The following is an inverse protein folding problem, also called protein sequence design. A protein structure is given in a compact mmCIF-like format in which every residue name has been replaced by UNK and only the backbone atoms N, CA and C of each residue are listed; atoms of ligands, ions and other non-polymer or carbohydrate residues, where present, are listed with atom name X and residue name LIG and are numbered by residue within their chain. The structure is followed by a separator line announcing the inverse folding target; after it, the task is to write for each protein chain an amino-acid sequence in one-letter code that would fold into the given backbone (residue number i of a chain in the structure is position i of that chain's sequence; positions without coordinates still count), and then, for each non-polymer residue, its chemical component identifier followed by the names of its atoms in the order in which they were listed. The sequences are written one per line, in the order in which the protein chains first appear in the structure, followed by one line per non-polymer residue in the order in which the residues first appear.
data_IF_340269392351
#
_entry.id   IF_340269392351
#
_cell.length_a   1.000
_cell.length_b   1.000
_cell.length_c   1.000
_cell.angle_alpha   90.00
_cell.angle_beta   90.00
_cell.angle_gamma   90.00
#
_symmetry.space_group_name_H-M   'P 1'
#
loop_
_entity.id
_entity.type
_entity.pdbx_description
1 polymer ?
#
# COMPACT_ATOMS: atom_id res chain seq x y z
N UNK A 1 -10.93 -11.17 14.39
CA UNK A 1 -9.73 -11.14 14.49
C UNK A 1 -9.13 -9.58 14.19
N UNK A 2 -9.43 -9.10 13.17
CA UNK A 2 -9.37 -7.81 12.72
C UNK A 2 -9.48 -7.04 14.35
N UNK A 3 -10.44 -6.86 14.68
CA UNK A 3 -10.50 -5.20 15.88
C UNK A 3 -9.25 -6.32 16.88
N UNK A 4 -8.85 -7.58 16.86
CA UNK A 4 -7.76 -7.77 17.93
C UNK A 4 -6.63 -7.05 17.66
N UNK A 5 -6.29 -7.55 16.33
CA UNK A 5 -5.52 -6.64 15.41
C UNK A 5 -5.06 -4.94 15.32
N UNK A 6 -5.87 -4.54 15.60
CA UNK A 6 -6.36 -2.68 15.12
C UNK A 6 -6.07 -2.46 16.36
N UNK A 7 -6.89 -3.05 17.90
CA UNK A 7 -6.49 -2.62 18.64
C UNK A 7 -4.64 -2.46 19.02
N UNK A 8 -4.54 -3.57 18.85
CA UNK A 8 -2.70 -4.16 19.23
C UNK A 8 -1.82 -2.75 18.45
N UNK A 9 -2.49 -2.87 16.93
CA UNK A 9 -1.44 -1.88 15.94
C UNK A 9 -1.93 -0.25 16.48
N UNK A 10 -3.05 0.20 17.45
CA UNK A 10 -3.46 1.20 17.75
C UNK A 10 -2.82 1.38 19.40
N UNK A 11 -1.82 0.63 19.69
CA UNK A 11 -0.90 0.54 20.80
C UNK A 11 0.63 1.51 20.14
N UNK A 12 0.48 0.75 19.05
CA UNK A 12 1.74 1.61 18.76
C UNK A 12 1.86 3.08 17.80
N UNK A 13 2.97 4.05 17.56
CA UNK A 13 3.34 5.00 16.90
C UNK A 13 2.58 4.54 15.73
N UNK A 14 1.92 5.54 14.72
CA UNK A 14 1.46 5.12 13.62
C UNK A 14 2.03 5.14 12.25
N UNK A 15 3.45 5.47 12.18
CA UNK A 15 4.44 4.63 11.12
C UNK A 15 4.92 3.58 11.30
N UNK A 16 5.45 3.74 12.90
CA UNK A 16 5.57 1.73 13.24
C UNK A 16 4.25 0.91 12.93
N UNK A 17 3.55 1.54 13.16
CA UNK A 17 2.32 0.43 13.01
C UNK A 17 1.96 0.25 11.55
N UNK A 18 2.33 1.20 10.60
CA UNK A 18 1.97 0.90 9.46
C UNK A 18 3.21 -0.04 9.00
N UNK A 19 4.37 0.09 9.21
CA UNK A 19 5.47 -0.84 8.75
C UNK A 19 5.52 -2.57 9.40
N UNK A 20 5.09 -2.51 10.35
CA UNK A 20 4.36 -3.74 11.33
C UNK A 20 3.42 -4.20 10.43
N UNK A 21 2.16 -3.43 10.46
CA UNK A 21 1.05 -4.61 9.25
C UNK A 21 1.66 -4.38 8.25
N UNK A 22 2.28 -3.70 7.12
CA UNK A 22 2.53 -4.22 5.72
C UNK A 22 3.91 -5.71 5.97
N UNK A 23 4.82 -5.81 7.08
CA UNK A 23 5.91 -6.74 7.30
C UNK A 23 4.90 -8.27 8.06
N UNK A 24 3.99 -7.77 8.02
CA UNK A 24 3.32 -9.16 8.91
C UNK A 24 2.45 -9.64 7.43
N UNK A 25 1.27 -8.76 6.61
CA UNK A 25 1.16 -8.98 5.50
C UNK A 25 2.01 -9.66 4.67
N UNK A 26 2.95 -9.64 4.23
CA UNK A 26 3.63 -10.30 3.28
C UNK A 26 4.19 -11.07 3.91
N UNK A 27 4.65 -11.51 4.90
CA UNK A 27 4.83 -12.60 5.69
C UNK A 27 3.66 -13.87 5.59
N UNK A 28 2.45 -13.38 5.99
CA UNK A 28 0.99 -14.26 6.14
C UNK A 28 1.06 -14.45 4.17
N UNK A 29 1.24 -13.91 3.22
CA UNK A 29 1.24 -14.07 2.13
C UNK A 29 2.36 -14.83 1.67
N UNK A 30 3.65 -14.97 2.24
CA UNK A 30 4.47 -15.65 1.95
C UNK A 30 4.19 -17.58 2.32
N UNK A 31 3.10 -17.13 3.44
CA UNK A 31 3.05 -18.47 4.18
C UNK A 31 1.83 -19.28 3.40
N UNK A 32 1.38 -18.37 2.27
CA UNK A 32 0.15 -19.26 1.84
C UNK A 32 -1.15 -18.78 2.50
N UNK A 33 -1.12 -18.03 3.71
CA UNK A 33 -2.34 -17.46 4.56
C UNK A 33 -3.04 -16.22 4.15
N UNK A 34 -2.87 -16.00 2.26
CA UNK A 34 -3.61 -14.83 2.14
C UNK A 34 -5.17 -15.12 2.06
N UNK A 35 -5.05 -16.01 2.04
CA UNK A 35 -6.82 -16.36 1.40
C UNK A 35 -7.55 -16.18 2.93
N UNK A 36 -7.19 -16.65 3.78
CA UNK A 36 -7.78 -16.77 5.10
C UNK A 36 -7.76 -15.39 5.30
N UNK A 37 -7.02 -14.00 5.26
CA UNK A 37 -7.55 -12.86 5.82
C UNK A 37 -7.97 -12.10 4.21
N UNK A 38 -7.98 -12.73 3.08
CA UNK A 38 -8.66 -11.88 2.10
C UNK A 38 -11.02 -12.24 2.11
N UNK A 39 -11.30 -11.69 2.01
CA UNK A 39 -12.98 -11.52 1.48
C UNK A 39 -12.68 -11.85 0.52
N UNK A 40 -14.16 -12.84 0.20
CA UNK A 40 -14.91 -13.32 -1.05
C UNK A 40 -15.27 -12.00 -1.77
N UNK A 41 -14.53 -11.96 -3.25
CA UNK A 41 -14.79 -10.24 -3.81
C UNK A 41 -15.32 -10.90 -5.13
N UNK A 42 -16.43 -10.15 -5.18
CA UNK A 42 -17.66 -10.20 -5.95
C UNK A 42 -16.60 -9.68 -7.34
N UNK A 43 -16.93 -10.60 -8.75
CA UNK A 43 -16.47 -9.85 -9.94
C UNK A 43 -17.63 -9.06 -10.07
N UNK A 44 -16.63 -7.92 -10.68
CA UNK A 44 -17.38 -6.67 -11.03
C UNK A 44 -16.79 -5.68 -11.82
N UNK A 45 -16.60 -6.14 -13.04
CA UNK A 45 -15.48 -5.94 -13.57
C UNK A 45 -15.69 -4.43 -14.76
N UNK A 46 -15.04 -3.56 -14.36
CA UNK A 46 -15.42 -1.77 -15.07
C UNK A 46 -13.70 -1.84 -16.20
N UNK A 47 -14.15 -1.25 -17.64
CA UNK A 47 -13.67 -0.54 -18.18
C UNK A 47 -13.43 0.88 -18.27
N UNK A 48 -12.10 1.09 -17.96
CA UNK A 48 -11.64 2.78 -18.11
C UNK A 48 -10.28 3.06 -18.57
N UNK A 49 -10.64 4.17 -19.42
CA UNK A 49 -9.09 4.66 -20.04
C UNK A 49 -8.39 3.44 -20.91
N UNK A 50 -9.21 2.50 -21.31
CA UNK A 50 -8.84 1.48 -21.75
C UNK A 50 -8.03 0.51 -21.05
N UNK A 51 -8.31 0.60 -19.98
CA UNK A 51 -7.75 -0.62 -19.21
C UNK A 51 -9.49 -1.59 -18.58
N UNK A 52 -9.48 -2.69 -18.36
CA UNK A 52 -10.06 -3.98 -17.72
C UNK A 52 -9.40 -3.71 -16.17
N UNK A 53 -10.40 -3.68 -15.31
CA UNK A 53 -10.44 -3.52 -13.73
C UNK A 53 -11.23 -4.64 -13.62
N UNK A 54 -11.05 -5.69 -12.95
CA UNK A 54 -11.41 -6.82 -12.39
C UNK A 54 -12.60 -6.23 -11.32
N UNK A 55 -12.14 -5.22 -10.23
CA UNK A 55 -13.59 -4.88 -9.50
C UNK A 55 -12.94 -3.49 -9.40
N UNK A 56 -14.16 -2.05 -9.22
CA UNK A 56 -13.74 -0.73 -8.93
C UNK A 56 -13.19 -0.65 -7.45
N UNK A 57 -12.91 -1.38 -6.94
CA UNK A 57 -11.87 -1.16 -5.40
C UNK A 57 -10.34 -1.04 -5.81
N UNK A 58 -10.00 0.15 -5.72
CA UNK A 58 -8.80 0.31 -5.80
C UNK A 58 -7.78 0.60 -4.55
N UNK A 59 -6.75 0.48 -4.04
CA UNK A 59 -5.70 0.66 -2.87
C UNK A 59 -5.22 1.98 -3.45
N UNK A 60 -5.24 2.79 -3.11
CA UNK A 60 -4.47 4.78 -3.15
C UNK A 60 -3.69 4.49 -2.87
N UNK A 61 -2.25 5.70 -3.60
CA UNK A 61 -0.96 5.66 -3.09
C UNK A 61 -0.89 6.20 -2.15
N UNK A 62 0.52 6.03 -1.40
CA UNK A 62 1.02 6.62 0.13
C UNK A 62 1.13 5.23 0.89
N UNK A 63 0.43 3.92 0.80
CA UNK A 63 0.59 2.70 1.45
C UNK A 63 1.48 2.09 1.00
N UNK A 64 1.84 1.94 -0.24
CA UNK A 64 3.00 1.28 -0.99
C UNK A 64 3.98 1.60 -1.86
N UNK A 65 5.05 2.69 -1.15
CA UNK A 65 5.74 4.02 -1.75
C UNK A 65 6.51 3.24 -2.44
N UNK A 66 7.06 2.06 -2.40
CA UNK A 66 8.12 1.68 -2.52
C UNK A 66 7.76 0.55 -3.63
N UNK A 67 6.48 0.11 -3.84
CA UNK A 67 6.22 -1.37 -4.38
C UNK A 67 6.90 -2.69 -3.82
N UNK A 68 6.86 -2.64 -2.51
CA UNK A 68 7.47 -3.89 -1.84
C UNK A 68 6.29 -4.32 -1.25
N UNK A 69 5.36 -4.68 -1.75
CA UNK A 69 3.77 -5.43 -0.66
C UNK A 69 3.15 -5.62 -1.89
N UNK A 70 3.25 -5.39 -3.28
CA UNK A 70 2.34 -5.56 -4.07
C UNK A 70 1.28 -7.08 -4.45
N UNK A 71 2.11 -7.57 -3.96
CA UNK A 71 1.33 -9.12 -4.25
C UNK A 71 1.01 -9.64 -2.85
N UNK A 72 1.37 -9.02 -2.03
CA UNK A 72 0.69 -9.18 -0.43
C UNK A 72 -0.89 -8.49 -0.57
N UNK A 73 -0.49 -6.79 -1.22
CA UNK A 73 -1.44 -6.81 -1.10
C UNK A 73 -2.88 -6.62 -2.24
N UNK A 74 -2.54 -7.06 -3.43
CA UNK A 74 -2.79 -7.81 -4.70
C UNK A 74 -3.87 -9.17 -4.11
N UNK A 75 -3.49 -9.72 -3.11
CA UNK A 75 -4.20 -11.08 -2.83
C UNK A 75 -5.31 -10.94 -1.68
N UNK A 76 -5.49 -9.28 -1.26
CA UNK A 76 -6.58 -8.81 -0.36
C UNK A 76 -7.34 -8.39 -1.29
N UNK A 77 -7.64 -8.64 -2.74
CA UNK A 77 -9.01 -8.60 -4.25
C UNK A 77 -9.08 -7.44 -4.52
N UNK A 78 -7.61 -6.22 -4.59
CA UNK A 78 -8.00 -4.83 -4.97
C UNK A 78 -7.98 -4.70 -6.53
N UNK A 79 -9.06 -4.67 -7.05
CA UNK A 79 -9.37 -4.19 -9.03
C UNK A 79 -7.65 -3.74 -9.47
N UNK A 80 -7.52 -2.92 -8.60
CA UNK A 80 -6.23 -2.13 -9.08
C UNK A 80 -5.50 -1.78 -7.82
N UNK A 81 -4.17 -1.57 -8.09
CA UNK A 81 -3.04 -1.17 -7.04
C UNK A 81 -2.66 0.38 -7.77
N UNK A 82 -2.26 1.61 -6.79
CA UNK A 82 -1.37 2.45 -6.76
C UNK A 82 -0.09 2.48 -5.95
N UNK A 83 0.94 2.57 -6.88
CA UNK A 83 2.13 2.65 -5.51
C UNK A 83 2.25 3.86 -6.04
N UNK A 84 3.55 3.92 -5.12
CA UNK A 84 4.32 5.50 -4.80
C UNK A 84 3.56 6.50 -3.54
N UNK A 85 3.68 7.94 -3.79
CA UNK A 85 4.69 8.23 -4.74
C UNK A 85 5.96 8.24 -4.39
N UNK A 86 6.94 7.92 -5.96
CA UNK A 86 8.10 7.75 -5.79
C UNK A 86 8.70 9.15 -6.31
N UNK A 87 9.95 9.24 -6.43
CA UNK A 87 10.60 9.82 -6.78
C UNK A 87 11.80 9.80 -7.81
N UNK A 88 12.04 10.83 -8.47
CA UNK A 88 13.44 10.33 -9.53
C UNK A 88 14.56 9.56 -8.56
N UNK A 89 15.16 10.48 -7.69
CA UNK A 89 16.28 10.25 -6.13
C UNK A 89 15.43 9.62 -4.95
N UNK A 90 15.88 8.06 -4.71
CA UNK A 90 15.40 8.05 -2.74
C UNK A 90 15.42 9.35 -2.16
N UNK A 91 14.96 9.64 -1.27
CA UNK A 91 14.42 10.53 -0.19
C UNK A 91 13.94 10.09 0.97
N UNK A 92 14.10 10.91 2.33
CA UNK A 92 13.89 10.12 3.96
C UNK A 92 12.39 10.73 4.00
N UNK A 93 11.79 12.07 2.73
CA UNK A 93 10.60 12.80 3.64
C UNK A 93 10.44 13.83 4.51
N UNK A 94 9.59 14.24 5.43
CA UNK A 94 9.61 15.17 6.45
C UNK A 94 10.13 14.57 7.95
N UNK A 95 10.86 15.60 8.80
CA UNK A 95 11.07 14.84 10.36
C UNK A 95 10.04 13.99 10.43
N UNK A 96 10.46 13.21 11.62
CA UNK A 96 9.03 12.67 12.28
C UNK A 96 8.90 13.47 13.61
N UNK A 97 7.53 13.17 14.80
CA UNK A 97 6.60 12.07 13.87
C UNK A 97 5.80 13.13 13.07
N UNK A 98 5.03 12.47 11.79
CA UNK A 98 4.82 12.78 10.48
C UNK A 98 3.48 12.25 10.02
N UNK A 99 2.62 11.04 10.95
CA UNK A 99 1.76 10.49 10.43
C UNK A 99 0.63 10.76 11.95
N UNK A 100 -0.60 10.39 12.10
CA UNK A 100 -1.19 11.02 12.96
C UNK A 100 -2.41 10.14 12.68
N UNK A 101 -3.67 9.85 13.98
CA UNK A 101 -4.47 8.87 13.91
C UNK A 101 -5.71 10.03 14.37
N UNK A 102 -7.11 10.03 14.16
CA UNK A 102 -7.74 10.77 14.79
C UNK A 102 -9.13 9.51 14.92
N UNK A 103 -8.96 8.60 15.90
CA UNK A 103 -9.44 7.34 15.84
C UNK A 103 -11.21 8.20 15.93
N UNK A 104 -11.71 8.83 16.51
CA UNK A 104 -12.73 9.07 16.86
C UNK A 104 -13.63 9.71 16.01
N UNK A 105 -12.54 10.26 14.25
CA UNK A 105 -13.25 10.58 13.72
C UNK A 105 -12.69 9.73 12.14
N UNK A 106 -12.27 8.60 12.61
CA UNK A 106 -12.04 7.70 11.67
C UNK A 106 -11.19 8.14 10.74
N UNK A 107 -10.20 8.93 11.10
CA UNK A 107 -9.12 9.63 10.23
C UNK A 107 -7.78 9.93 10.83
N UNK A 108 -7.42 10.03 9.56
CA UNK A 108 -5.52 10.44 9.44
C UNK A 108 -4.79 11.94 9.43
N UNK A 109 -4.45 12.03 9.81
CA UNK A 109 -3.37 13.86 8.95
C UNK A 109 -1.88 13.22 8.86
N UNK A 110 -1.45 13.28 7.98
CA UNK A 110 -0.19 13.50 7.77
C UNK A 110 0.70 14.55 6.77
N UNK A 111 2.10 14.38 6.98
CA UNK A 111 2.99 15.58 6.43
C UNK A 111 4.26 14.36 6.01
N UNK A 112 4.21 13.27 5.40
CA UNK A 112 5.25 12.67 5.23
C UNK A 112 6.54 13.08 3.82
N UNK A 113 6.21 14.13 3.35
CA UNK A 113 7.41 14.58 2.05
C UNK A 113 7.83 13.10 1.39
N UNK A 114 6.67 12.41 0.80
CA UNK A 114 7.09 11.68 -0.06
C UNK A 114 8.48 10.86 0.30
N UNK A 115 8.35 10.46 1.11
CA UNK A 115 9.74 9.41 1.80
C UNK A 115 9.55 8.01 0.87
N UNK A 116 10.49 7.66 -0.37
CA UNK A 116 11.04 6.51 -1.13
C UNK A 116 12.02 6.08 -1.16
N UNK A 117 12.52 4.97 -1.99
CA UNK A 117 13.79 4.24 -2.38
C UNK A 117 13.86 4.60 -3.41
N UNK A 118 13.57 6.25 -4.23
CA UNK A 118 13.46 6.21 -5.25
C UNK A 118 13.32 5.34 -6.67
N UNK A 119 13.28 5.84 -8.46
CA UNK A 119 12.63 5.04 -9.22
C UNK A 119 13.21 3.84 -9.31
N UNK A 120 14.27 3.60 -9.16
CA UNK A 120 15.11 2.55 -9.75
C UNK A 120 14.71 1.40 -8.83
N UNK A 121 14.29 1.52 -7.31
CA UNK A 121 14.05 0.67 -6.56
C UNK A 121 12.76 0.32 -7.03
N UNK A 122 12.04 1.20 -7.19
CA UNK A 122 10.17 0.83 -7.51
C UNK A 122 10.24 -0.03 -8.99
N UNK A 123 10.95 0.12 -10.03
CA UNK A 123 10.85 -0.32 -10.97
C UNK A 123 11.30 -1.80 -11.24
N UNK A 124 12.16 -2.00 -10.31
CA UNK A 124 12.72 -3.04 -9.93
C UNK A 124 11.28 -4.33 -9.03
N UNK A 125 11.15 -3.72 -8.39
CA UNK A 125 9.79 -3.92 -7.79
C UNK A 125 8.76 -4.43 -8.43
N UNK A 126 8.20 -3.40 -9.37
CA UNK A 126 7.40 -3.76 -10.03
C UNK A 126 7.64 -4.47 -11.17
N UNK A 127 8.59 -5.07 -11.80
CA UNK A 127 8.95 -5.62 -12.72
C UNK A 127 8.95 -7.26 -11.86
N UNK A 128 9.20 -7.62 -10.71
CA UNK A 128 8.95 -8.49 -9.86
C UNK A 128 7.71 -9.40 -9.62
N UNK A 129 6.83 -8.28 -10.02
CA UNK A 129 5.27 -8.99 -9.39
C UNK A 129 4.58 -9.85 -9.89
N UNK A 130 3.62 -10.63 -9.24
CA UNK A 130 2.86 -11.63 -9.60
C UNK A 130 1.93 -11.60 -10.09
N UNK A 131 0.96 -10.03 -9.14
CA UNK A 131 -0.21 -9.53 -9.54
C UNK A 131 -0.45 -8.78 -10.73
N UNK A 132 -1.94 -9.43 -11.20
CA UNK A 132 -2.17 -9.78 -12.56
C UNK A 132 -3.28 -8.55 -12.84
N UNK A 133 -3.28 -7.50 -11.62
CA UNK A 133 -4.66 -6.21 -11.74
C UNK A 133 -3.72 -5.19 -12.29
N UNK A 134 -4.89 -4.01 -12.58
CA UNK A 134 -3.86 -3.08 -12.90
C UNK A 134 -2.83 -2.64 -12.10
N UNK A 135 -1.94 -2.05 -12.34
CA UNK A 135 -1.02 -1.36 -11.49
C UNK A 135 -0.56 0.02 -11.80
N UNK A 136 -1.27 1.13 -11.18
CA UNK A 136 -0.47 2.71 -10.90
C UNK A 136 0.52 2.98 -10.52
N UNK A 137 1.24 3.99 -11.32
CA UNK A 137 2.91 4.50 -10.97
C UNK A 137 2.55 5.96 -10.36
N UNK A 138 2.06 6.14 -9.47
CA UNK A 138 2.21 7.73 -8.62
C UNK A 138 3.67 8.00 -8.66
N UNK A 139 3.43 9.27 -9.10
CA UNK A 139 4.99 10.16 -9.50
C UNK A 139 5.44 11.44 -9.18
N UNK A 140 6.35 12.01 -8.51
CA UNK A 140 6.55 13.03 -7.59
C UNK A 140 7.92 13.52 -7.93
N UNK A 141 7.98 15.03 -7.96
CA UNK A 141 9.24 15.68 -7.57
C UNK A 141 10.08 15.57 -6.71
N UNK A 142 11.32 15.17 -6.71
CA UNK A 142 12.07 15.56 -5.84
C UNK A 142 12.17 16.72 -4.75
N UNK A 143 12.14 16.81 -3.35
CA UNK A 143 12.19 18.24 -2.71
C UNK A 143 13.03 19.17 -3.65
N UNK A 144 14.15 19.16 -3.51
CA UNK A 144 15.42 19.51 -4.06
C UNK A 144 15.60 18.75 -5.83
#
# INVERSE_FOLDING_TARGET
MYDVARHALFLLPPETAHHVALKSLQVCHRLGLSAALAPSVTHCPVELMGLRFANPVGLAAGLDKNGDYIDALGALGFGFIEIGTVTPRPQAGNPRPRLFRLPRCHAIINRMGFNNLGVDHLVERARRRRYSGVLGINIGKNLT
#
